data_IF_531994104647
#
_entry.id   IF_531994104647
#
_cell.length_a   1.000
_cell.length_b   1.000
_cell.length_c   1.000
_cell.angle_alpha   90.00
_cell.angle_beta   90.00
_cell.angle_gamma   90.00
#
_symmetry.space_group_name_H-M   'P 1'
#
loop_
_entity.id
_entity.type
_entity.pdbx_description
1 polymer ?
#
# COMPACT_ATOMS: atom_id res chain seq x y z
N UNK A 1 -26.36 35.88 51.69
CA UNK A 1 -27.44 35.53 50.22
C UNK A 1 -26.64 34.53 49.26
N UNK A 2 -27.07 33.54 48.77
CA UNK A 2 -26.47 31.65 49.29
C UNK A 2 -25.98 30.99 48.59
N UNK A 3 -25.31 29.24 48.22
CA UNK A 3 -25.45 28.80 47.40
C UNK A 3 -25.16 28.39 45.97
N UNK A 4 -24.22 27.34 45.97
CA UNK A 4 -24.16 25.97 44.96
C UNK A 4 -25.33 26.04 44.91
N UNK A 5 -25.40 25.40 43.56
CA UNK A 5 -26.53 24.35 42.92
C UNK A 5 -26.38 24.62 41.69
N UNK A 6 -26.40 23.88 40.66
CA UNK A 6 -26.89 22.45 40.56
C UNK A 6 -26.68 21.87 39.12
N UNK A 7 -26.22 20.50 38.94
CA UNK A 7 -26.40 19.99 37.52
C UNK A 7 -27.66 19.49 37.85
N UNK A 8 -28.68 19.47 36.16
CA UNK A 8 -29.58 18.73 35.52
C UNK A 8 -28.78 18.20 34.01
N UNK A 9 -29.18 17.58 33.52
CA UNK A 9 -30.23 15.99 33.64
C UNK A 9 -30.49 14.83 32.43
N UNK A 10 -30.08 13.71 32.67
CA UNK A 10 -30.32 12.86 31.14
C UNK A 10 -31.38 13.31 30.51
N UNK A 11 -31.52 13.35 29.26
CA UNK A 11 -32.10 13.06 28.01
C UNK A 11 -32.83 12.15 27.90
N UNK A 12 -33.89 11.40 28.27
CA UNK A 12 -34.49 10.20 28.28
C UNK A 12 -35.64 10.38 26.91
N UNK A 13 -35.44 9.34 25.83
CA UNK A 13 -36.10 9.33 24.91
C UNK A 13 -37.08 8.84 25.08
N UNK A 14 -38.15 9.51 24.01
CA UNK A 14 -39.81 9.11 24.23
C UNK A 14 -40.14 7.57 23.71
N UNK A 15 -40.73 6.95 23.75
CA UNK A 15 -41.26 5.81 22.82
C UNK A 15 -42.46 6.09 22.50
N UNK A 16 -42.90 5.47 21.57
CA UNK A 16 -44.45 5.23 20.18
C UNK A 16 -45.28 6.30 20.57
N UNK A 17 -45.34 6.39 19.07
CA UNK A 17 -46.83 6.69 18.76
C UNK A 17 -47.71 7.65 18.22
N UNK A 18 -47.56 8.82 17.01
CA UNK A 18 -48.29 9.25 16.50
C UNK A 18 -47.79 8.87 15.09
N UNK A 19 -48.64 8.70 13.70
CA UNK A 19 -48.53 8.61 12.14
C UNK A 19 -48.78 10.09 11.51
N UNK A 20 -47.48 10.06 11.04
CA UNK A 20 -47.29 10.81 10.15
C UNK A 20 -48.06 10.40 8.63
N UNK A 21 -48.80 11.20 7.50
CA UNK A 21 -49.36 10.97 6.90
C UNK A 21 -48.49 11.98 5.94
N UNK A 22 -48.01 11.57 4.89
CA UNK A 22 -47.62 12.08 3.93
C UNK A 22 -48.14 12.11 2.76
N UNK A 23 -48.66 12.96 2.19
CA UNK A 23 -49.45 13.11 0.64
C UNK A 23 -48.67 12.85 -0.07
N UNK A 24 -49.40 12.35 -1.36
CA UNK A 24 -48.48 11.53 -2.41
C UNK A 24 -47.91 12.47 -3.35
N UNK A 25 -46.93 11.81 -4.25
CA UNK A 25 -46.88 12.59 -5.11
C UNK A 25 -46.01 10.85 -6.20
N UNK A 26 -46.80 10.26 -6.86
CA UNK A 26 -46.60 8.26 -7.07
C UNK A 26 -45.31 8.65 -8.22
N UNK A 27 -44.46 8.09 -7.61
CA UNK A 27 -43.87 6.98 -8.66
C UNK A 27 -44.32 5.74 -9.05
N UNK A 28 -44.73 5.38 -10.01
CA UNK A 28 -44.87 4.50 -10.25
C UNK A 28 -43.42 3.76 -10.58
N UNK A 29 -43.08 2.17 -10.27
CA UNK A 29 -41.57 1.89 -11.08
C UNK A 29 -42.18 1.30 -12.30
N UNK A 30 -41.29 1.52 -13.65
CA UNK A 30 -41.38 0.67 -14.54
C UNK A 30 -41.06 -0.89 -14.44
N UNK A 31 -42.06 -1.51 -15.42
CA UNK A 31 -41.61 -2.97 -15.10
C UNK A 31 -41.07 -3.00 -16.16
N UNK A 32 -39.63 -3.75 -15.73
CA UNK A 32 -38.37 -4.08 -15.65
C UNK A 32 -37.21 -4.02 -15.40
N UNK A 33 -36.68 -3.43 -14.09
CA UNK A 33 -36.13 -3.56 -12.80
C UNK A 33 -35.67 -4.85 -12.44
N UNK A 34 -34.81 -5.19 -13.25
CA UNK A 34 -33.96 -6.49 -12.40
C UNK A 34 -33.64 -6.54 -11.31
N UNK A 35 -34.43 -6.79 -10.26
CA UNK A 35 -34.51 -6.79 -8.97
C UNK A 35 -32.68 -7.80 -8.65
N UNK A 36 -31.86 -6.49 -8.11
CA UNK A 36 -30.95 -7.18 -7.99
C UNK A 36 -31.08 -8.03 -6.42
N UNK A 37 -31.26 -9.11 -5.91
CA UNK A 37 -31.56 -9.98 -5.29
C UNK A 37 -30.34 -9.85 -4.22
N UNK A 38 -30.82 -9.66 -2.96
CA UNK A 38 -29.63 -10.19 -2.07
C UNK A 38 -28.30 -11.00 -1.78
N UNK A 39 -29.15 -11.90 -2.64
CA UNK A 39 -28.56 -12.96 -3.31
C UNK A 39 -27.24 -12.75 -3.88
N UNK A 40 -27.19 -11.86 -4.81
CA UNK A 40 -26.22 -11.33 -5.76
C UNK A 40 -24.90 -10.99 -5.36
N UNK A 41 -24.84 -10.14 -3.95
CA UNK A 41 -23.57 -9.91 -3.71
C UNK A 41 -23.23 -11.09 -3.17
N UNK A 42 -23.31 -12.23 -2.99
CA UNK A 42 -22.55 -13.47 -2.63
C UNK A 42 -21.68 -14.09 -3.54
N UNK A 43 -20.86 -13.51 -3.88
CA UNK A 43 -19.47 -14.63 -4.62
C UNK A 43 -18.74 -14.49 -3.05
N UNK A 44 -18.91 -16.06 -2.64
CA UNK A 44 -18.20 -16.54 -1.45
C UNK A 44 -16.53 -15.68 -1.28
N UNK A 45 -16.81 -14.67 -0.78
CA UNK A 45 -16.36 -14.58 0.04
C UNK A 45 -16.51 -15.20 1.64
N UNK A 46 -15.89 -16.25 2.15
CA UNK A 46 -15.33 -16.28 3.54
C UNK A 46 -14.59 -15.60 4.31
N UNK A 47 -15.22 -14.58 4.78
CA UNK A 47 -14.39 -13.50 5.51
C UNK A 47 -13.99 -14.28 7.06
N UNK A 48 -14.45 -15.64 7.24
CA UNK A 48 -14.08 -16.19 8.59
C UNK A 48 -12.49 -16.63 7.82
N UNK A 49 -12.32 -16.93 6.63
CA UNK A 49 -10.86 -17.48 6.35
C UNK A 49 -9.73 -16.05 6.75
N UNK A 50 -8.51 -16.86 7.52
CA UNK A 50 -7.70 -16.10 8.17
C UNK A 50 -6.60 -15.78 6.96
N UNK A 51 -6.92 -15.38 5.64
CA UNK A 51 -6.22 -15.25 4.39
C UNK A 51 -4.87 -14.22 4.74
N UNK A 52 -3.79 -14.68 3.99
CA UNK A 52 -2.54 -13.85 4.17
C UNK A 52 -2.13 -13.70 2.73
N UNK A 53 -1.31 -12.68 2.60
CA UNK A 53 -0.80 -11.88 1.30
C UNK A 53 0.63 -11.65 1.58
N UNK A 54 1.90 -12.10 1.25
CA UNK A 54 3.19 -11.78 1.31
C UNK A 54 3.80 -11.52 -0.08
N UNK A 55 4.07 -10.26 -0.39
CA UNK A 55 5.01 -9.41 -1.06
C UNK A 55 6.55 -9.92 -0.84
N UNK A 56 7.06 -9.83 -1.53
CA UNK A 56 8.81 -10.14 -1.09
C UNK A 56 9.97 -9.86 -2.09
N UNK A 57 10.62 -8.70 -1.73
CA UNK A 57 11.87 -8.64 -2.71
C UNK A 57 12.01 -8.89 -4.26
N UNK A 58 10.93 -7.79 -4.94
CA UNK A 58 10.62 -7.85 -6.22
C UNK A 58 11.72 -8.07 -7.41
N UNK A 59 12.06 -8.87 -8.43
CA UNK A 59 12.65 -9.17 -9.06
C UNK A 59 12.58 -7.58 -9.76
N UNK A 60 13.53 -6.44 -9.76
CA UNK A 60 13.06 -5.16 -10.17
C UNK A 60 13.19 -5.14 -11.67
N UNK A 61 14.13 -6.24 -12.20
CA UNK A 61 14.66 -6.54 -13.45
C UNK A 61 14.02 -7.36 -14.63
N UNK A 62 13.18 -7.61 -13.79
CA UNK A 62 12.35 -8.82 -14.71
C UNK A 62 11.63 -7.76 -15.97
N UNK A 63 12.17 -9.12 -17.16
CA UNK A 63 11.78 -8.57 -18.38
C UNK A 63 9.86 -8.95 -18.64
N UNK A 64 9.44 -8.19 -19.26
CA UNK A 64 7.92 -7.91 -19.77
C UNK A 64 7.38 -9.88 -19.81
N UNK A 65 7.95 -10.73 -20.96
CA UNK A 65 7.41 -11.57 -21.44
C UNK A 65 7.42 -12.38 -19.86
N UNK A 66 8.25 -12.46 -19.08
CA UNK A 66 8.42 -13.37 -17.76
C UNK A 66 7.00 -12.88 -16.65
N UNK A 67 6.90 -11.54 -16.98
CA UNK A 67 5.85 -10.86 -16.04
C UNK A 67 3.97 -11.31 -16.59
N UNK A 68 4.42 -11.10 -17.97
CA UNK A 68 3.07 -12.01 -18.40
C UNK A 68 2.97 -13.46 -17.96
N UNK A 69 3.56 -14.49 -18.08
CA UNK A 69 3.58 -16.04 -17.64
C UNK A 69 3.69 -15.92 -16.24
N UNK A 70 4.29 -15.30 -15.44
CA UNK A 70 3.73 -15.35 -13.76
C UNK A 70 2.67 -14.96 -13.26
N UNK A 71 2.11 -13.69 -14.24
CA UNK A 71 1.08 -13.29 -13.69
C UNK A 71 -0.59 -13.91 -14.11
N UNK A 72 -0.22 -14.89 -15.17
CA UNK A 72 -0.75 -15.92 -15.62
C UNK A 72 -0.88 -17.04 -14.54
N UNK A 73 -0.08 -17.43 -14.12
CA UNK A 73 0.57 -18.72 -13.07
C UNK A 73 -0.32 -17.78 -11.67
N UNK A 74 0.16 -16.68 -11.10
CA UNK A 74 -0.75 -16.38 -10.25
C UNK A 74 -2.55 -16.53 -9.96
N UNK A 75 -2.91 -15.83 -11.30
CA UNK A 75 -4.26 -16.05 -11.33
C UNK A 75 -4.66 -17.55 -11.08
N UNK A 76 -4.30 -18.49 -11.66
CA UNK A 76 -4.70 -19.73 -11.40
C UNK A 76 -4.41 -20.30 -10.05
N UNK A 77 -3.35 -19.89 -9.82
CA UNK A 77 -2.93 -20.14 -8.27
C UNK A 77 -3.73 -20.10 -7.17
N UNK A 78 -3.83 -18.84 -7.11
CA UNK A 78 -4.34 -18.08 -6.24
C UNK A 78 -5.69 -16.81 -6.10
N UNK A 79 -6.68 -17.83 -7.42
CA UNK A 79 -7.99 -17.41 -7.75
C UNK A 79 -9.12 -17.18 -7.09
N UNK A 80 -9.11 -17.18 -5.34
CA UNK A 80 -10.50 -16.97 -4.26
C UNK A 80 -9.30 -15.76 -3.94
N UNK A 81 -8.43 -15.82 -3.79
CA UNK A 81 -7.16 -13.86 -3.41
C UNK A 81 -7.68 -13.03 -4.05
N UNK A 82 -7.44 -13.27 -5.88
CA UNK A 82 -7.61 -12.39 -6.48
C UNK A 82 -8.46 -12.00 -7.77
N UNK A 83 -9.42 -10.92 -7.76
CA UNK A 83 -10.81 -10.51 -8.22
C UNK A 83 -10.61 -10.80 -9.71
N UNK A 84 -11.89 -11.40 -10.52
CA UNK A 84 -11.37 -11.56 -12.30
C UNK A 84 -12.19 -10.43 -12.89
N UNK A 85 -12.07 -9.84 -12.60
CA UNK A 85 -12.55 -8.18 -13.05
C UNK A 85 -11.28 -7.85 -13.92
N UNK A 86 -11.72 -7.47 -15.57
CA UNK A 86 -10.23 -7.10 -16.32
C UNK A 86 -9.88 -5.78 -15.48
N UNK A 87 -8.57 -5.13 -15.26
CA UNK A 87 -8.16 -4.25 -14.43
C UNK A 87 -8.60 -2.74 -15.30
N UNK A 88 -9.50 -2.60 -14.53
CA UNK A 88 -10.07 -1.00 -14.42
C UNK A 88 -9.63 -0.35 -15.51
N UNK A 89 -9.76 0.00 -16.29
CA UNK A 89 -9.12 0.75 -17.33
C UNK A 89 -8.48 2.35 -16.68
N UNK A 90 -7.09 2.03 -16.82
CA UNK A 90 -6.52 2.99 -15.33
C UNK A 90 -6.28 4.37 -16.35
N UNK A 91 -7.78 5.45 -15.61
CA UNK A 91 -7.63 6.65 -16.70
C UNK A 91 -5.86 7.38 -16.38
N UNK A 92 -5.19 6.67 -15.35
CA UNK A 92 -3.95 6.70 -15.21
C UNK A 92 -2.79 6.46 -16.47
N UNK A 93 -3.29 5.23 -17.47
CA UNK A 93 -2.79 4.92 -18.62
C UNK A 93 -2.26 6.20 -19.37
N UNK A 94 -2.81 7.39 -19.66
CA UNK A 94 -2.29 8.58 -20.42
C UNK A 94 -1.07 9.37 -19.30
N UNK A 95 -0.99 9.23 -17.95
CA UNK A 95 -0.36 9.95 -17.31
C UNK A 95 1.21 8.78 -17.30
N UNK A 96 0.61 7.38 -17.23
CA UNK A 96 1.81 6.35 -16.65
C UNK A 96 2.41 6.14 -18.30
N UNK A 97 2.12 5.59 -19.44
CA UNK A 97 2.37 5.94 -20.68
C UNK A 97 2.99 7.66 -20.97
N UNK A 98 3.10 8.53 -20.16
CA UNK A 98 3.70 9.62 -20.33
C UNK A 98 5.07 9.56 -19.27
N UNK A 99 5.13 9.03 -18.21
CA UNK A 99 6.10 8.60 -17.14
C UNK A 99 7.05 7.49 -17.61
N UNK A 100 6.52 6.30 -18.45
CA UNK A 100 7.38 5.46 -18.82
C UNK A 100 8.01 5.28 -20.08
N UNK A 101 7.10 6.38 -20.62
CA UNK A 101 7.95 7.03 -22.33
C UNK A 101 8.95 7.82 -22.21
N UNK A 102 8.87 8.47 -20.81
CA UNK A 102 9.66 9.47 -20.28
C UNK A 102 10.73 9.21 -19.39
N UNK A 103 10.72 7.89 -19.27
CA UNK A 103 11.60 7.40 -18.30
C UNK A 103 13.55 6.89 -18.48
N UNK A 104 13.95 7.95 -18.98
CA UNK A 104 15.85 8.11 -18.68
C UNK A 104 15.60 8.13 -17.13
N UNK A 105 15.01 7.45 -16.34
CA UNK A 105 14.97 7.38 -14.90
C UNK A 105 16.54 6.11 -14.70
N UNK A 106 17.31 6.69 -14.26
CA UNK A 106 18.64 6.14 -13.93
C UNK A 106 18.12 5.79 -12.42
N UNK A 107 17.15 5.15 -12.20
CA UNK A 107 16.68 4.57 -10.74
C UNK A 107 17.06 3.38 -10.28
N UNK A 108 17.37 2.40 -11.37
CA UNK A 108 18.05 1.43 -11.38
C UNK A 108 18.17 0.57 -9.60
N UNK A 109 16.34 0.11 -9.25
CA UNK A 109 16.26 -0.23 -8.17
C UNK A 109 17.56 -1.33 -8.00
N UNK A 110 18.12 -1.32 -6.85
CA UNK A 110 18.89 -2.46 -6.48
C UNK A 110 17.87 -3.63 -5.45
N UNK A 111 18.34 -5.10 -5.79
CA UNK A 111 17.87 -5.70 -5.08
C UNK A 111 18.21 -5.27 -3.64
N UNK A 112 17.11 -5.54 -2.90
CA UNK A 112 16.94 -5.85 -1.54
C UNK A 112 17.89 -6.62 -0.76
N UNK A 113 18.23 -7.89 -1.26
CA UNK A 113 18.88 -8.42 -0.87
C UNK A 113 17.77 -9.90 -0.32
N UNK A 114 18.75 -10.57 -0.02
CA UNK A 114 18.04 -11.80 1.09
C UNK A 114 17.48 -12.09 2.15
N UNK A 115 18.02 -10.95 2.83
CA UNK A 115 16.96 -10.25 3.91
C UNK A 115 16.22 -10.07 4.04
N UNK A 116 15.53 -9.46 2.84
CA UNK A 116 13.73 -9.17 2.59
C UNK A 116 13.28 -10.54 2.47
N UNK A 117 13.78 -11.31 1.82
CA UNK A 117 13.43 -12.61 1.42
C UNK A 117 12.94 -13.43 2.33
N UNK A 118 14.15 -13.57 3.16
CA UNK A 118 13.86 -14.02 4.59
C UNK A 118 13.03 -13.42 5.45
N UNK A 119 12.65 -12.09 5.10
CA UNK A 119 11.75 -11.62 6.29
C UNK A 119 10.04 -12.00 5.83
N UNK A 120 9.74 -12.10 4.62
CA UNK A 120 8.65 -12.78 4.01
C UNK A 120 8.46 -13.95 4.36
N UNK A 121 9.33 -14.67 3.98
CA UNK A 121 9.27 -16.09 4.36
C UNK A 121 8.86 -16.47 5.54
N UNK A 122 9.33 -15.53 6.81
CA UNK A 122 9.14 -15.60 7.97
C UNK A 122 8.15 -15.40 8.77
N UNK A 123 7.38 -14.06 8.06
CA UNK A 123 6.05 -13.79 7.78
C UNK A 123 5.28 -14.94 7.49
N UNK A 124 5.35 -14.86 6.51
CA UNK A 124 4.57 -16.70 5.94
C UNK A 124 4.22 -17.71 6.91
N UNK A 125 5.28 -17.92 7.11
CA UNK A 125 5.92 -19.21 8.17
C UNK A 125 4.86 -18.77 9.62
N UNK A 126 5.18 -17.76 10.30
CA UNK A 126 4.68 -17.87 11.19
C UNK A 126 3.15 -17.36 11.61
N UNK A 127 2.54 -17.36 10.29
CA UNK A 127 0.98 -16.91 10.39
C UNK A 127 0.34 -18.34 9.88
N UNK A 128 1.28 -19.65 8.81
CA UNK A 128 0.49 -20.47 8.53
C UNK A 128 0.51 -21.25 9.65
N UNK A 129 1.58 -21.22 10.72
CA UNK A 129 1.43 -21.76 12.38
C UNK A 129 0.44 -21.37 13.03
N UNK A 130 -0.16 -20.82 12.57
CA UNK A 130 -1.73 -20.01 13.26
C UNK A 130 -3.17 -19.93 12.37
N UNK A 131 -2.87 -20.48 12.11
CA UNK A 131 -4.25 -21.29 11.46
C UNK A 131 -4.47 -20.23 10.08
N UNK A 132 -3.65 -19.52 9.83
CA UNK A 132 -3.91 -18.52 8.82
C UNK A 132 -3.76 -19.08 7.17
N UNK A 133 -4.81 -19.14 6.50
CA UNK A 133 -5.24 -19.82 5.34
C UNK A 133 -5.89 -19.02 4.44
N UNK A 134 -5.72 -19.27 3.03
CA UNK A 134 -4.52 -19.67 2.34
C UNK A 134 -4.06 -18.55 2.75
N UNK A 135 -2.19 -19.02 2.87
CA UNK A 135 -1.58 -17.81 2.72
C UNK A 135 -0.50 -17.91 1.46
N UNK A 136 -0.72 -16.74 0.31
CA UNK A 136 -0.33 -16.74 -0.89
C UNK A 136 0.96 -15.73 -0.78
N UNK A 137 2.15 -16.59 -1.46
CA UNK A 137 3.42 -15.77 -1.51
C UNK A 137 3.55 -15.29 -2.94
N UNK A 138 4.44 -14.09 -3.06
CA UNK A 138 4.56 -13.81 -4.38
C UNK A 138 6.27 -12.89 -4.06
N UNK A 139 7.24 -13.96 -4.22
CA UNK A 139 8.75 -13.33 -4.20
C UNK A 139 8.71 -13.36 -5.59
N UNK A 140 10.24 -12.22 -5.39
CA UNK A 140 10.52 -12.28 -6.62
C UNK A 140 10.19 -11.51 -8.00
N UNK A 141 10.39 -12.60 -9.13
CA UNK A 141 9.11 -12.10 -10.46
C UNK A 141 7.95 -12.29 -9.98
N UNK A 142 7.30 -12.96 -8.85
CA UNK A 142 6.22 -13.28 -9.12
C UNK A 142 5.45 -11.94 -7.95
N UNK A 143 6.76 -10.93 -7.96
CA UNK A 143 5.80 -9.87 -7.14
C UNK A 143 5.21 -8.77 -7.75
N UNK A 144 3.99 -9.17 -8.90
CA UNK A 144 3.76 -7.94 -9.62
C UNK A 144 2.57 -6.90 -8.85
N UNK A 145 2.84 -5.98 -9.92
CA UNK A 145 1.56 -5.22 -9.39
C UNK A 145 0.42 -5.20 -9.95
N UNK A 146 0.23 -6.15 -11.16
CA UNK A 146 -0.88 -6.15 -11.57
C UNK A 146 -1.27 -7.62 -10.19
N UNK A 147 -0.82 -8.13 -9.64
CA UNK A 147 -0.93 -9.46 -8.72
C UNK A 147 -1.38 -8.45 -6.99
N UNK A 148 -1.31 -7.52 -6.84
CA UNK A 148 -1.44 -6.57 -6.16
C UNK A 148 -2.55 -6.30 -6.28
N UNK A 149 -2.73 -5.27 -7.25
CA UNK A 149 -4.07 -4.68 -8.04
C UNK A 149 -5.18 -5.73 -7.51
N UNK A 150 -4.89 -6.93 -7.88
CA UNK A 150 -6.35 -7.92 -7.41
C UNK A 150 -6.48 -8.18 -6.58
N UNK A 151 -5.53 -8.44 -5.28
CA UNK A 151 -5.82 -9.25 -4.38
C UNK A 151 -7.48 -8.61 -3.92
N UNK A 152 -8.07 -9.54 -3.43
CA UNK A 152 -9.38 -8.69 -2.42
C UNK A 152 -9.23 -9.13 -0.92
N UNK A 153 -9.71 -8.60 0.05
CA UNK A 153 -9.60 -8.53 1.43
C UNK A 153 -8.69 -9.70 2.07
N UNK A 154 -7.58 -9.63 2.09
CA UNK A 154 -6.51 -10.34 3.00
C UNK A 154 -6.47 -10.22 3.95
N UNK A 155 -7.03 -11.29 5.09
CA UNK A 155 -7.02 -10.85 6.54
C UNK A 155 -5.49 -10.01 6.92
N UNK A 156 -4.20 -10.56 6.53
CA UNK A 156 -3.39 -9.69 6.42
C UNK A 156 -2.40 -9.28 5.40
N UNK A 157 -2.01 -8.50 4.75
CA UNK A 157 -1.10 -8.15 3.19
C UNK A 157 0.25 -7.64 4.34
N UNK A 158 1.29 -8.55 3.69
CA UNK A 158 2.87 -7.99 3.65
C UNK A 158 3.20 -7.73 2.84
N UNK A 159 3.89 -6.24 2.64
CA UNK A 159 4.54 -5.61 1.26
C UNK A 159 5.74 -5.38 1.75
N UNK A 160 6.98 -6.02 1.13
CA UNK A 160 8.69 -5.94 1.40
C UNK A 160 8.93 -5.47 0.11
N UNK A 161 9.48 -4.44 0.13
CA UNK A 161 10.04 -3.95 -1.20
C UNK A 161 10.37 -2.47 -0.97
N UNK A 162 11.03 -1.63 -2.18
CA UNK A 162 11.45 0.07 -2.18
C UNK A 162 10.25 0.41 -1.94
N UNK A 163 10.22 1.61 -1.60
CA UNK A 163 9.15 2.88 -2.27
C UNK A 163 10.12 4.45 -1.91
N UNK A 164 9.69 5.62 -2.47
CA UNK A 164 9.83 6.54 -2.43
C UNK A 164 8.73 7.61 -2.88
N UNK A 165 9.32 8.75 -2.80
CA UNK A 165 8.42 10.15 -3.12
C UNK A 165 9.28 11.09 -4.72
N UNK A 166 8.62 10.97 -5.07
CA UNK A 166 8.93 12.19 -6.98
C UNK A 166 8.81 13.53 -6.15
N UNK A 167 10.06 14.12 -6.09
CA UNK A 167 10.12 15.50 -5.72
C UNK A 167 9.71 16.08 -6.60
N UNK A 168 9.08 18.06 -6.20
CA UNK A 168 8.96 18.64 -7.16
C UNK A 168 10.22 19.47 -7.61
N UNK A 169 10.56 19.00 -8.86
CA UNK A 169 11.83 19.89 -9.44
C UNK A 169 11.76 21.45 -9.39
N UNK A 170 10.43 22.10 -9.25
CA UNK A 170 9.84 23.41 -9.39
C UNK A 170 10.35 24.27 -8.05
N UNK A 171 10.99 23.28 -6.71
CA UNK A 171 10.54 23.91 -5.38
C UNK A 171 12.04 23.22 -4.88
N UNK A 172 12.58 22.26 -5.73
CA UNK A 172 14.06 21.94 -4.91
C UNK A 172 15.27 22.88 -5.86
N UNK A 173 15.35 23.70 -6.21
CA UNK A 173 15.94 25.12 -6.95
C UNK A 173 16.10 25.79 -6.08
N UNK A 174 17.46 25.84 -4.94
CA UNK A 174 17.94 26.98 -4.18
C UNK A 174 18.50 28.19 -5.62
N UNK A 175 17.59 29.65 -5.16
CA UNK A 175 18.39 30.77 -6.36
C UNK A 175 18.19 30.99 -7.83
N UNK A 176 16.72 29.93 -8.01
CA UNK A 176 16.42 30.50 -9.58
C UNK A 176 15.13 31.52 -9.35
N UNK A 177 15.45 32.65 -8.57
CA UNK A 177 14.58 34.23 -8.32
C UNK A 177 14.59 34.63 -10.12
N UNK A 178 13.88 34.03 -11.32
CA UNK A 178 13.07 34.50 -12.16
C UNK A 178 12.57 33.69 -12.78
N UNK A 179 11.12 33.75 -13.47
CA UNK A 179 10.59 32.71 -14.07
C UNK A 179 11.17 32.69 -15.53
N UNK A 180 11.80 31.36 -15.38
CA UNK A 180 11.49 30.51 -16.75
C UNK A 180 10.64 29.92 -17.15
N UNK A 181 9.54 30.33 -18.02
CA UNK A 181 8.52 30.01 -18.59
C UNK A 181 8.57 28.13 -19.05
N UNK A 182 7.63 27.64 -18.18
CA UNK A 182 7.42 25.98 -17.91
C UNK A 182 8.12 25.40 -19.27
N UNK A 183 7.66 26.55 -20.61
CA UNK A 183 7.26 25.47 -22.07
C UNK A 183 8.85 25.50 -22.10
N UNK A 184 9.88 26.44 -21.46
CA UNK A 184 11.79 26.40 -22.21
C UNK A 184 12.49 25.50 -21.50
N UNK A 185 11.90 25.24 -20.29
CA UNK A 185 12.62 24.01 -19.23
C UNK A 185 12.52 22.82 -19.60
N UNK A 186 11.10 22.39 -20.62
CA UNK A 186 10.80 21.23 -21.28
C UNK A 186 11.35 21.15 -22.69
N UNK A 187 11.50 22.14 -23.17
CA UNK A 187 11.95 22.17 -24.84
C UNK A 187 13.66 21.85 -24.47
N UNK A 188 14.27 21.85 -23.92
CA UNK A 188 15.56 21.09 -24.07
C UNK A 188 15.89 19.51 -23.41
N UNK A 189 14.72 19.20 -23.00
CA UNK A 189 14.90 17.86 -22.27
C UNK A 189 13.98 17.07 -23.15
N UNK A 190 14.54 16.07 -24.21
CA UNK A 190 13.97 14.79 -24.74
C UNK A 190 12.97 14.04 -24.11
N UNK A 191 12.17 13.24 -24.20
CA UNK A 191 10.66 13.11 -23.98
C UNK A 191 10.63 12.51 -22.65
N UNK A 192 11.73 11.84 -22.35
CA UNK A 192 12.29 11.81 -20.77
C UNK A 192 12.20 12.96 -19.58
N UNK A 193 12.31 14.17 -20.40
CA UNK A 193 11.99 15.31 -19.40
C UNK A 193 10.95 15.48 -18.61
N UNK A 194 9.79 15.61 -19.79
CA UNK A 194 8.57 16.11 -19.71
C UNK A 194 7.63 15.28 -19.22
N UNK A 195 7.57 13.65 -19.18
CA UNK A 195 6.75 13.17 -17.50
C UNK A 195 7.08 13.25 -16.58
N UNK A 196 8.42 13.49 -16.23
CA UNK A 196 9.05 13.93 -14.78
C UNK A 196 8.67 14.92 -14.53
N UNK A 197 9.37 15.99 -15.53
CA UNK A 197 8.26 17.54 -15.20
C UNK A 197 6.89 17.43 -15.02
N UNK A 198 6.10 17.00 -15.71
CA UNK A 198 4.07 16.40 -15.66
C UNK A 198 3.83 15.61 -14.70
N UNK A 199 4.86 15.04 -13.52
CA UNK A 199 4.69 14.88 -12.43
C UNK A 199 4.92 15.32 -11.26
N UNK A 200 6.37 16.11 -11.74
CA UNK A 200 6.71 17.01 -10.74
C UNK A 200 5.89 18.45 -10.50
N UNK A 201 5.10 18.71 -11.47
CA UNK A 201 4.13 19.75 -11.56
C UNK A 201 2.62 19.01 -10.88
N UNK A 202 2.68 18.04 -10.95
CA UNK A 202 1.33 18.15 -10.19
C UNK A 202 1.63 17.85 -8.61
N UNK A 203 1.01 18.47 -8.16
CA UNK A 203 0.94 19.05 -6.32
C UNK A 203 0.51 17.33 -5.38
N UNK A 204 -0.44 16.55 -6.21
CA UNK A 204 -0.69 15.39 -5.03
C UNK A 204 0.34 14.60 -4.83
N UNK A 205 0.39 14.30 -3.38
CA UNK A 205 1.35 13.68 -2.58
C UNK A 205 0.85 11.92 -3.41
N UNK A 206 -0.45 11.77 -3.32
CA UNK A 206 -0.53 10.78 -3.69
C UNK A 206 0.08 9.82 -5.20
N UNK A 207 -0.04 10.77 -6.31
CA UNK A 207 0.53 10.17 -7.23
C UNK A 207 2.05 10.33 -7.33
N UNK A 208 2.57 10.99 -6.43
CA UNK A 208 3.80 11.14 -6.24
C UNK A 208 4.61 9.81 -5.48
N UNK A 209 3.88 9.60 -4.48
CA UNK A 209 4.34 8.58 -3.62
C UNK A 209 3.91 6.83 -4.40
N UNK A 210 5.01 6.56 -4.32
CA UNK A 210 4.55 4.78 -4.69
C UNK A 210 5.47 3.41 -4.14
N UNK A 211 5.32 2.39 -4.63
CA UNK A 211 5.96 1.27 -4.41
C UNK A 211 6.33 0.63 -5.60
N UNK A 212 8.18 0.22 -5.30
CA UNK A 212 7.94 -0.47 -7.15
C UNK A 212 7.88 -2.14 -6.64
N UNK A 213 7.79 -2.97 -7.75
CA UNK A 213 7.81 -4.34 -7.79
C UNK A 213 8.43 -4.79 -8.95
N UNK A 214 8.21 -6.09 -9.18
CA UNK A 214 9.23 -6.96 -10.18
C UNK A 214 8.58 -6.00 -11.47
N UNK A 215 9.89 -5.85 -12.30
CA UNK A 215 9.96 -5.21 -13.61
C UNK A 215 9.78 -3.71 -13.84
N UNK A 216 10.50 -2.94 -12.49
CA UNK A 216 10.23 -1.30 -12.05
C UNK A 216 11.56 -0.98 -12.67
N UNK A 217 12.69 -1.72 -13.17
CA UNK A 217 13.62 -1.05 -14.28
C UNK A 217 13.76 -1.59 -15.78
N UNK A 218 12.17 -1.72 -16.13
CA UNK A 218 12.13 -2.05 -17.57
C UNK A 218 11.13 -0.98 -18.07
N UNK A 219 10.64 -0.28 -17.34
CA UNK A 219 9.68 0.87 -17.92
C UNK A 219 9.72 1.24 -19.14
N UNK A 220 10.90 1.11 -19.66
CA UNK A 220 11.09 1.93 -21.10
C UNK A 220 10.80 0.66 -22.08
N UNK A 221 10.59 -0.77 -21.84
CA UNK A 221 10.71 -2.11 -22.76
C UNK A 221 9.06 -1.30 -23.44
N UNK A 222 9.20 -1.73 -24.97
CA UNK A 222 7.57 -1.12 -25.09
C UNK A 222 6.58 -2.24 -24.92
N UNK A 223 5.70 -1.92 -23.77
CA UNK A 223 4.82 -2.86 -23.47
C UNK A 223 3.74 -2.78 -24.74
N UNK A 224 2.70 -3.41 -25.28
CA UNK A 224 2.05 -3.40 -26.24
C UNK A 224 0.94 -3.05 -25.87
N UNK A 225 -0.03 -2.20 -26.22
CA UNK A 225 -1.21 -1.26 -25.92
C UNK A 225 -2.12 -1.87 -25.26
N UNK A 226 -1.90 -3.29 -25.07
CA UNK A 226 -3.26 -4.36 -24.60
C UNK A 226 -2.69 -5.19 -23.79
N UNK A 227 -2.16 -5.35 -22.79
CA UNK A 227 -1.70 -6.10 -21.42
C UNK A 227 -2.37 -5.93 -20.60
N UNK A 228 -2.78 -6.93 -19.59
CA UNK A 228 -2.47 -7.11 -18.23
C UNK A 228 -1.30 -6.29 -17.02
N UNK A 229 -0.11 -6.69 -17.71
CA UNK A 229 1.28 -6.80 -17.18
C UNK A 229 1.35 -4.58 -17.06
N UNK A 230 1.20 -4.82 -15.78
CA UNK A 230 1.61 -2.95 -15.65
C UNK A 230 3.00 -2.78 -15.61
N UNK A 231 3.39 -1.70 -15.33
CA UNK A 231 4.84 -1.12 -15.48
C UNK A 231 6.11 -1.06 -14.02
N UNK A 232 4.94 -1.98 -13.32
CA UNK A 232 6.15 -2.38 -11.73
C UNK A 232 6.11 -0.95 -10.92
N UNK A 233 5.39 -0.11 -10.83
CA UNK A 233 5.09 0.93 -9.97
C UNK A 233 3.53 0.98 -9.33
N UNK A 234 3.25 0.97 -8.31
CA UNK A 234 2.32 0.76 -7.57
C UNK A 234 2.07 1.98 -6.85
N UNK A 235 1.61 3.33 -7.16
CA UNK A 235 1.50 4.48 -6.25
C UNK A 235 0.40 4.53 -5.95
N UNK A 236 0.36 5.58 -4.55
CA UNK A 236 -0.28 5.40 -3.65
C UNK A 236 -1.82 5.90 -4.10
N UNK A 237 -2.12 6.55 -4.90
CA UNK A 237 -3.64 6.88 -5.89
C UNK A 237 -4.30 5.23 -5.79
N UNK A 238 -3.38 4.59 -7.04
CA UNK A 238 -3.57 3.02 -7.23
C UNK A 238 -3.76 2.03 -5.68
N UNK A 239 -3.08 2.47 -4.77
CA UNK A 239 -3.10 1.72 -3.20
C UNK A 239 -4.14 2.17 -2.72
N UNK A 240 -4.90 3.21 -3.23
CA UNK A 240 -6.53 4.18 -2.30
C UNK A 240 -7.44 3.16 -2.61
N UNK A 241 -7.38 2.36 -4.13
CA UNK A 241 -8.48 2.02 -4.98
C UNK A 241 -8.45 0.22 -5.05
N UNK A 242 -7.55 -0.02 -4.07
CA UNK A 242 -7.15 -1.87 -3.47
C UNK A 242 -8.92 -1.83 -2.43
N UNK A 243 -9.32 -3.22 -3.10
CA UNK A 243 -10.13 -3.54 -1.91
C UNK A 243 -9.71 -4.56 -0.91
N UNK A 244 -9.11 -3.22 0.66
CA UNK A 244 -8.83 -4.24 1.51
C UNK A 244 -9.82 -4.46 2.59
N UNK A 245 -11.12 -3.91 2.42
CA UNK A 245 -12.07 -4.77 3.12
C UNK A 245 -12.35 -5.81 3.57
N UNK A 246 -12.34 -5.80 4.95
CA UNK A 246 -11.87 -7.26 5.59
C UNK A 246 -10.29 -7.58 5.72
N UNK A 247 -9.62 -7.03 5.46
CA UNK A 247 -7.88 -6.83 6.24
C UNK A 247 -8.52 -6.43 7.54
N UNK A 248 -7.10 -6.80 8.42
CA UNK A 248 -7.04 -6.39 9.54
C UNK A 248 -5.55 -5.91 9.91
N UNK A 249 -4.84 -6.66 8.93
CA UNK A 249 -3.32 -5.22 9.40
C UNK A 249 -2.91 -5.28 7.36
N UNK A 250 -2.20 -4.24 7.36
CA UNK A 250 -1.22 -4.07 6.51
C UNK A 250 0.26 -3.93 6.98
N UNK A 251 1.13 -4.69 6.68
CA UNK A 251 2.56 -4.56 7.07
C UNK A 251 3.24 -4.03 5.68
N UNK A 252 3.47 -2.86 5.54
CA UNK A 252 4.55 -1.52 4.72
C UNK A 252 6.01 -1.97 5.14
N UNK A 253 6.95 -3.09 5.00
CA UNK A 253 8.34 -3.30 5.16
C UNK A 253 9.12 -2.64 4.07
N UNK A 254 8.41 -1.27 3.84
CA UNK A 254 9.31 -0.59 2.16
C UNK A 254 10.26 0.17 2.87
N UNK A 255 11.22 0.03 2.12
CA UNK A 255 12.74 1.51 2.73
C UNK A 255 12.06 2.35 1.35
N UNK A 256 12.06 3.75 1.88
CA UNK A 256 11.85 5.05 1.04
C UNK A 256 13.73 5.70 0.80
N UNK A 257 14.22 4.64 0.21
CA UNK A 257 15.34 5.07 -0.62
C UNK A 257 15.44 6.22 -2.03
N UNK A 258 15.89 7.27 -1.42
CA UNK A 258 16.61 8.24 -1.91
C UNK A 258 16.42 9.40 -1.65
N UNK A 259 17.88 10.40 -0.69
CA UNK A 259 17.97 11.79 -0.54
C UNK A 259 17.20 11.97 0.74
N UNK A 260 18.14 12.21 2.03
CA UNK A 260 17.66 12.23 3.13
C UNK A 260 17.55 14.25 3.22
N UNK A 261 16.21 14.21 2.89
CA UNK A 261 15.74 15.47 2.63
C UNK A 261 14.50 15.35 3.53
N UNK A 262 14.12 16.38 4.00
CA UNK A 262 12.74 16.41 5.11
C UNK A 262 11.26 15.55 4.03
N UNK A 263 10.89 15.71 2.75
CA UNK A 263 9.90 15.21 2.04
C UNK A 263 9.57 13.81 2.11
N UNK A 264 10.66 12.73 2.41
CA UNK A 264 10.81 11.71 2.54
C UNK A 264 9.34 11.50 3.38
N UNK A 265 9.15 11.72 4.81
CA UNK A 265 7.89 12.11 5.10
C UNK A 265 6.43 11.99 4.56
N UNK A 266 6.45 12.84 3.79
CA UNK A 266 5.02 12.68 2.87
C UNK A 266 5.10 11.76 1.90
N UNK A 267 6.27 11.31 1.30
CA UNK A 267 5.82 9.48 0.71
C UNK A 267 5.25 8.47 1.76
N UNK A 268 5.62 8.64 2.78
CA UNK A 268 5.35 7.38 3.79
C UNK A 268 4.26 7.55 4.41
N UNK A 269 3.75 8.85 4.24
CA UNK A 269 2.42 9.26 5.05
C UNK A 269 0.94 8.42 3.89
N UNK A 270 1.52 9.14 2.59
CA UNK A 270 0.74 9.09 1.40
C UNK A 270 0.26 7.86 0.90
N UNK A 271 1.31 6.75 1.17
CA UNK A 271 1.55 5.65 0.97
C UNK A 271 0.48 4.47 2.09
N UNK A 272 0.39 4.79 3.17
CA UNK A 272 -0.36 4.59 4.81
C UNK A 272 -1.75 4.79 4.41
N UNK A 273 -2.02 6.63 4.16
CA UNK A 273 -3.30 6.90 4.10
C UNK A 273 -4.18 6.91 2.49
N UNK A 274 -3.38 6.27 1.58
CA UNK A 274 -3.90 5.66 0.33
C UNK A 274 -4.37 3.86 1.24
N UNK A 275 -3.53 2.82 2.02
CA UNK A 275 -4.14 1.66 2.27
C UNK A 275 -5.22 1.85 2.95
N UNK A 276 -5.06 3.11 4.28
CA UNK A 276 -6.44 3.48 4.95
C UNK A 276 -7.63 3.39 3.99
N UNK A 277 -7.64 4.10 3.13
CA UNK A 277 -8.93 4.71 2.76
C UNK A 277 -8.88 3.10 1.71
N UNK A 278 -8.15 2.62 1.32
CA UNK A 278 -8.77 1.41 0.59
C UNK A 278 -9.76 0.36 2.14
N UNK A 279 -9.46 1.02 2.63
CA UNK A 279 -10.40 -0.17 3.41
C UNK A 279 -9.43 -0.70 4.67
N UNK A 280 -8.15 -0.79 4.83
CA UNK A 280 -7.40 -1.78 6.03
C UNK A 280 -7.83 -0.56 7.05
N UNK A 281 -8.02 -1.29 8.40
CA UNK A 281 -7.92 -0.44 9.37
C UNK A 281 -6.57 -0.06 10.35
N UNK A 282 -5.79 -0.77 9.79
CA UNK A 282 -3.80 -0.87 10.99
C UNK A 282 -3.05 -0.78 9.89
N UNK A 283 -2.10 0.31 9.67
CA UNK A 283 -1.13 -0.26 8.85
C UNK A 283 0.25 0.02 10.01
N UNK A 284 1.07 -1.21 9.54
CA UNK A 284 2.34 -0.79 9.78
C UNK A 284 3.46 -0.41 9.04
N UNK A 285 4.48 0.27 9.25
CA UNK A 285 5.28 0.61 8.10
C UNK A 285 6.37 1.79 8.53
N UNK A 286 7.69 1.46 7.98
CA UNK A 286 8.58 2.67 8.59
C UNK A 286 8.76 4.25 8.10
N UNK A 287 9.34 5.02 9.25
CA UNK A 287 9.52 6.77 8.75
C UNK A 287 10.44 7.00 8.43
N UNK A 288 11.34 6.18 8.00
CA UNK A 288 12.80 6.30 7.49
C UNK A 288 13.42 5.41 7.18
N UNK A 289 14.40 5.19 6.22
CA UNK A 289 14.98 4.18 5.73
C UNK A 289 16.08 3.30 6.59
N UNK A 290 15.91 1.99 7.06
CA UNK A 290 16.80 1.80 8.06
C UNK A 290 17.59 0.39 7.33
N UNK A 291 19.03 -0.07 7.85
CA UNK A 291 19.86 -1.18 7.44
C UNK A 291 18.98 -2.42 6.16
N UNK A 292 18.88 -2.87 5.45
CA UNK A 292 18.21 -4.31 5.07
C UNK A 292 17.80 -5.54 6.23
N UNK A 293 18.43 -5.77 6.83
CA UNK A 293 18.91 -6.53 7.65
C UNK A 293 18.11 -6.12 8.92
N UNK A 294 17.86 -5.52 9.42
CA UNK A 294 17.10 -4.42 11.03
C UNK A 294 15.28 -4.94 10.19
N UNK A 295 14.90 -4.40 9.86
CA UNK A 295 13.38 -4.91 9.65
C UNK A 295 12.65 -6.13 9.67
N UNK A 296 13.71 -7.07 9.13
CA UNK A 296 13.91 -8.91 9.67
C UNK A 296 13.61 -8.79 11.08
N UNK A 297 14.71 -8.38 11.66
CA UNK A 297 15.03 -8.35 12.52
C UNK A 297 13.77 -7.60 13.85
N UNK A 298 13.90 -7.46 13.41
CA UNK A 298 12.48 -6.13 14.33
C UNK A 298 10.72 -6.92 14.23
N UNK A 299 10.69 -7.45 12.77
CA UNK A 299 9.35 -7.65 12.56
C UNK A 299 8.96 -9.13 12.37
N UNK A 300 10.56 -9.79 12.69
CA UNK A 300 9.96 -11.29 12.75
C UNK A 300 9.31 -11.94 14.03
N UNK A 301 9.70 -10.90 14.91
CA UNK A 301 8.71 -10.99 16.42
C UNK A 301 7.50 -10.44 16.50
N UNK A 302 6.91 -9.44 15.88
CA UNK A 302 6.29 -8.86 15.92
C UNK A 302 4.77 -9.63 14.73
N UNK A 303 5.30 -10.74 13.95
CA UNK A 303 4.50 -11.61 13.07
C UNK A 303 4.28 -12.40 13.96
N UNK A 304 5.42 -13.11 14.46
CA UNK A 304 4.85 -13.85 15.58
C UNK A 304 3.79 -13.70 16.49
N UNK A 305 4.00 -12.42 17.42
CA UNK A 305 3.43 -12.25 18.27
C UNK A 305 1.38 -12.08 17.54
N UNK A 306 1.90 -11.47 16.40
CA UNK A 306 0.38 -11.24 15.61
C UNK A 306 -0.62 -12.22 15.53
N UNK A 307 0.39 -13.29 15.14
CA UNK A 307 -0.15 -14.88 14.22
C UNK A 307 -0.52 -15.27 15.84
N UNK A 308 0.26 -15.41 17.06
CA UNK A 308 -0.46 -15.42 18.25
C UNK A 308 -1.58 -14.91 19.29
N UNK A 309 -2.43 -13.66 18.63
CA UNK A 309 -3.01 -12.95 18.67
C UNK A 309 -2.79 -12.50 19.71
N UNK A 310 -1.52 -12.16 20.12
CA UNK A 310 -0.89 -11.05 20.82
C UNK A 310 -1.37 -9.46 20.34
N UNK A 311 -2.64 -8.68 20.45
CA UNK A 311 -2.71 -7.59 19.54
C UNK A 311 -1.44 -6.66 18.79
N UNK A 312 -2.07 -5.86 17.86
CA UNK A 312 -0.78 -5.59 16.95
C UNK A 312 -0.17 -4.33 17.52
N UNK A 313 -0.49 -3.65 18.67
CA UNK A 313 -0.03 -2.41 19.22
C UNK A 313 1.08 -3.30 20.41
N UNK A 314 0.99 -4.24 21.00
CA UNK A 314 1.47 -4.83 22.10
C UNK A 314 2.05 -6.01 21.37
N UNK A 315 2.20 -6.82 20.19
CA UNK A 315 3.62 -7.45 19.33
C UNK A 315 4.24 -6.31 18.83
N UNK A 316 4.19 -5.18 18.36
CA UNK A 316 5.06 -4.42 18.05
C UNK A 316 5.77 -3.43 18.97
N UNK A 317 4.85 -3.35 20.25
CA UNK A 317 5.90 -2.73 21.21
C UNK A 317 6.88 -4.05 22.09
N UNK A 318 6.26 -4.90 22.04
CA UNK A 318 7.30 -6.07 22.85
C UNK A 318 8.49 -6.60 21.51
N UNK A 319 8.49 -6.89 20.44
CA UNK A 319 9.41 -6.81 19.08
C UNK A 319 10.43 -5.66 19.76
N UNK A 320 9.92 -4.49 19.38
CA UNK A 320 11.18 -3.18 20.02
C UNK A 320 11.75 -3.74 21.03
N UNK A 321 11.11 -3.93 22.22
CA UNK A 321 11.82 -4.26 23.96
C UNK A 321 12.72 -5.21 23.67
N UNK A 322 12.22 -6.52 23.08
CA UNK A 322 12.74 -7.46 22.47
C UNK A 322 14.38 -6.91 22.02
N UNK A 323 13.85 -5.95 20.47
CA UNK A 323 15.27 -5.97 19.50
C UNK A 323 16.18 -5.14 20.12
N UNK A 324 16.15 -4.00 21.31
CA UNK A 324 16.23 -2.60 22.63
C UNK A 324 17.11 -4.03 23.30
N UNK A 325 16.46 -4.98 23.66
CA UNK A 325 17.20 -5.46 24.64
C UNK A 325 18.59 -6.36 24.15
N UNK A 326 18.16 -6.98 22.98
CA UNK A 326 18.73 -7.66 22.09
C UNK A 326 20.47 -7.40 21.79
N UNK A 327 20.07 -5.76 21.49
CA UNK A 327 21.21 -4.77 20.59
C UNK A 327 21.83 -4.01 21.79
N UNK A 328 21.33 -3.91 22.88
CA UNK A 328 21.92 -3.41 24.13
C UNK A 328 23.37 -4.61 24.52
N UNK A 329 22.28 -6.17 24.58
CA UNK A 329 23.55 -7.60 24.73
C UNK A 329 24.42 -7.65 24.16
N UNK A 330 24.49 -7.50 22.31
CA UNK A 330 25.44 -7.60 21.71
C UNK A 330 26.55 -6.26 21.68
N UNK A 331 25.90 -5.04 21.12
CA UNK A 331 27.01 -3.94 20.84
C UNK A 331 27.18 -3.06 21.86
N UNK A 332 26.60 -3.13 23.07
CA UNK A 332 26.31 -2.53 24.58
C UNK A 332 25.50 -1.02 23.96
N UNK A 333 24.71 -0.48 23.43
CA UNK A 333 23.89 0.47 23.04
C UNK A 333 22.69 -0.03 22.00
N UNK A 334 21.43 0.85 21.80
CA UNK A 334 20.25 0.70 21.27
C UNK A 334 19.96 1.79 20.68
N UNK A 335 20.50 2.24 20.23
CA UNK A 335 20.37 4.06 19.61
C UNK A 335 18.84 3.50 18.49
N UNK A 336 18.41 4.83 19.10
CA UNK A 336 16.24 4.94 18.06
C UNK A 336 16.58 4.33 16.55
N UNK A 337 17.64 5.41 15.81
CA UNK A 337 17.32 4.67 14.35
C UNK A 337 17.17 3.46 14.31
N UNK A 338 17.28 2.45 15.01
CA UNK A 338 17.22 1.07 14.64
C UNK A 338 16.04 0.30 15.14
N UNK A 339 15.01 0.94 16.15
CA UNK A 339 14.27 0.40 16.16
C UNK A 339 12.97 1.27 16.65
N UNK A 340 13.35 2.59 16.13
CA UNK A 340 11.72 3.75 15.74
C UNK A 340 11.53 3.93 14.55
N UNK A 341 11.51 3.20 13.59
CA UNK A 341 11.29 3.45 12.16
C UNK A 341 10.29 2.81 12.07
N UNK A 342 9.57 1.76 12.44
CA UNK A 342 8.66 1.28 12.41
C UNK A 342 7.44 1.74 13.39
N UNK A 343 6.11 2.29 12.59
CA UNK A 343 5.25 2.57 13.43
C UNK A 343 3.51 2.03 12.84
N UNK A 344 2.67 1.75 13.91
CA UNK A 344 1.32 1.59 14.15
C UNK A 344 0.48 2.50 13.67
N UNK A 345 -0.17 2.75 12.50
CA UNK A 345 -1.62 4.02 12.18
C UNK A 345 -3.09 2.62 12.32
N UNK A 346 -3.83 3.36 12.97
CA UNK A 346 -4.97 2.68 12.81
C UNK A 346 -5.61 2.11 14.48
N UNK A 347 -6.29 1.11 14.00
CA UNK A 347 -6.74 0.20 15.07
C UNK A 347 -5.75 -0.78 16.22
N UNK A 348 -5.30 -0.63 16.86
CA UNK A 348 -4.77 -0.93 17.59
C UNK A 348 -4.29 -3.17 17.75
#
# INVERSE_FOLDING_TARGET
MPRRKGAPAHATWPASGEHIRTDGVGCHPREGDHDITESDWKLHLDFAAKRLAVFASPDYALAYERRLALAGQAAGEYGELLARHELAASAVRSLDDRLSRSANTRLGWRDLGEAALLEGQEAAAAFAAADYGPVATFYRGRALEGVVKRLVGPRVLVLITHGDFLQNELEAAPGVGGGRPLLEAVADRGGAGLARSGLQAVEDPFLRSYLVLAGANRIDEQIPAKVEVENGWLTAWEMAQLDLRGTDLVVLSACSTNRGEANNRQAVMGMRLALLFAGAPTVVGSLFEVPNAEPRRLLKPFYGGVAAGQGKLAALNAAKLRFIRERRNAVGAAHPFYWSSFVLVGEP
#
